data_IF_754509039110
#
_entry.id   IF_754509039110
#
_cell.length_a   1.000
_cell.length_b   1.000
_cell.length_c   1.000
_cell.angle_alpha   90.00
_cell.angle_beta   90.00
_cell.angle_gamma   90.00
#
_symmetry.space_group_name_H-M   'P 1'
#
loop_
_entity.id
_entity.type
_entity.pdbx_description
1 polymer ?
#
# COMPACT_ATOMS: atom_id res chain seq x y z
N UNK A 1 15.73 51.53 -20.02
CA UNK A 1 14.93 50.60 -19.77
C UNK A 1 15.59 49.54 -19.89
N UNK A 2 16.37 48.35 -18.67
CA UNK A 2 17.32 47.77 -18.92
C UNK A 2 16.76 46.25 -18.89
N UNK A 3 16.21 45.44 -19.98
CA UNK A 3 15.61 44.30 -20.14
C UNK A 3 15.91 42.97 -19.73
N UNK A 4 15.95 42.77 -17.71
CA UNK A 4 16.22 41.91 -17.62
C UNK A 4 15.80 40.47 -17.80
N UNK A 5 16.63 39.25 -18.58
CA UNK A 5 16.34 38.14 -19.49
C UNK A 5 15.44 37.55 -18.15
N UNK A 6 14.55 36.78 -18.59
CA UNK A 6 14.00 35.38 -17.91
C UNK A 6 15.28 34.50 -17.34
N UNK A 7 15.34 34.11 -16.14
CA UNK A 7 15.81 32.76 -15.82
C UNK A 7 15.24 31.69 -16.43
N UNK A 8 16.34 31.47 -16.79
CA UNK A 8 15.29 29.61 -17.43
C UNK A 8 15.51 29.06 -16.00
N UNK A 9 14.05 27.76 -15.92
CA UNK A 9 14.47 26.65 -15.09
C UNK A 9 15.60 26.14 -15.52
N UNK A 10 16.73 25.90 -14.63
CA UNK A 10 17.58 24.48 -15.03
C UNK A 10 16.55 23.35 -14.25
N UNK A 11 16.24 22.38 -15.25
CA UNK A 11 15.50 21.29 -15.39
C UNK A 11 16.61 20.38 -14.86
N UNK A 12 16.13 20.04 -13.04
CA UNK A 12 16.96 19.20 -12.37
C UNK A 12 16.67 18.00 -13.12
N UNK A 13 18.13 16.94 -12.99
CA UNK A 13 17.83 15.67 -13.69
C UNK A 13 17.65 14.68 -12.68
N UNK A 14 16.54 14.82 -12.00
CA UNK A 14 15.69 13.50 -11.03
C UNK A 14 15.57 13.05 -11.98
N UNK A 15 15.42 11.79 -12.31
CA UNK A 15 14.86 10.87 -12.55
C UNK A 15 13.46 10.39 -11.59
N UNK A 16 12.01 10.23 -12.06
CA UNK A 16 11.13 9.54 -10.82
C UNK A 16 11.39 8.13 -10.44
N UNK A 17 11.59 7.94 -9.38
CA UNK A 17 11.96 6.62 -9.46
C UNK A 17 10.63 6.22 -8.56
N UNK A 18 10.26 5.50 -9.77
CA UNK A 18 9.22 4.81 -9.63
C UNK A 18 8.20 4.47 -10.72
N UNK A 19 9.02 4.38 -11.62
CA UNK A 19 8.22 3.45 -13.05
C UNK A 19 9.36 2.36 -13.36
N UNK A 20 9.87 1.24 -12.39
CA UNK A 20 11.05 0.23 -12.64
C UNK A 20 10.01 -1.48 -11.62
N UNK A 21 9.40 -1.10 -11.12
CA UNK A 21 8.24 -2.02 -10.13
C UNK A 21 7.59 -2.37 -10.41
N UNK A 22 7.74 -3.34 -11.89
CA UNK A 22 6.63 -4.66 -12.57
C UNK A 22 6.94 -5.37 -13.34
N UNK A 23 8.35 -4.83 -14.18
CA UNK A 23 8.62 -6.12 -15.11
C UNK A 23 10.06 -6.83 -15.42
N UNK A 24 9.75 -7.92 -14.25
CA UNK A 24 11.07 -9.19 -14.64
C UNK A 24 11.31 -9.91 -13.56
N UNK A 25 10.40 -10.99 -13.15
CA UNK A 25 10.58 -12.01 -12.22
C UNK A 25 11.93 -13.20 -12.40
N UNK A 26 13.22 -12.77 -12.01
CA UNK A 26 14.17 -12.90 -11.75
C UNK A 26 14.83 -12.06 -10.68
N UNK A 27 15.04 -12.83 -8.96
CA UNK A 27 15.59 -12.36 -7.98
C UNK A 27 17.09 -12.15 -8.05
N UNK A 28 17.13 -11.37 -8.55
CA UNK A 28 19.10 -10.38 -8.19
C UNK A 28 19.11 -10.53 -7.05
N UNK A 29 20.03 -10.93 -6.53
CA UNK A 29 20.31 -11.12 -5.54
C UNK A 29 20.53 -9.59 -4.89
N UNK A 30 19.65 -9.57 -3.77
CA UNK A 30 19.98 -7.71 -2.96
C UNK A 30 21.37 -7.70 -2.17
N UNK A 31 22.17 -6.55 -2.01
CA UNK A 31 22.96 -6.01 -1.40
C UNK A 31 22.90 -6.49 0.30
N UNK A 32 23.62 -6.90 0.90
CA UNK A 32 23.28 -7.15 2.01
C UNK A 32 22.67 -5.99 2.63
N UNK A 33 22.77 -4.33 2.22
CA UNK A 33 22.28 -3.16 2.83
C UNK A 33 21.20 -2.90 2.29
N UNK A 34 21.19 -3.29 0.97
CA UNK A 34 19.47 -3.06 0.36
C UNK A 34 18.55 -4.07 0.84
N UNK A 35 18.84 -5.24 2.14
CA UNK A 35 17.89 -5.80 2.92
C UNK A 35 17.27 -4.99 3.68
N UNK A 36 15.85 -4.66 3.57
CA UNK A 36 15.14 -4.60 4.87
C UNK A 36 14.56 -5.85 5.60
N UNK A 37 15.55 -5.89 6.79
CA UNK A 37 15.43 -6.87 8.09
C UNK A 37 13.76 -7.11 8.16
N UNK A 38 12.35 -5.85 8.19
CA UNK A 38 11.53 -5.93 8.78
C UNK A 38 10.41 -6.77 7.56
N UNK A 39 10.95 -6.59 6.62
CA UNK A 39 10.00 -6.97 5.16
C UNK A 39 10.71 -8.59 4.93
N UNK A 40 11.73 -8.77 5.70
CA UNK A 40 12.51 -10.23 5.00
C UNK A 40 11.94 -11.19 6.42
N UNK A 41 11.74 -10.85 7.58
CA UNK A 41 11.22 -11.36 8.17
C UNK A 41 9.88 -11.90 8.02
N UNK A 42 8.71 -11.14 7.72
CA UNK A 42 7.50 -11.42 7.18
C UNK A 42 7.47 -13.43 6.92
N UNK A 43 6.95 -13.95 7.34
CA UNK A 43 6.39 -15.00 6.83
C UNK A 43 6.04 -15.02 5.32
N UNK A 44 6.42 -15.79 4.44
CA UNK A 44 5.98 -15.81 3.20
C UNK A 44 4.47 -16.43 3.30
N UNK A 45 3.27 -15.63 2.78
CA UNK A 45 1.90 -15.14 3.19
C UNK A 45 1.40 -16.61 3.31
N UNK A 46 1.35 -16.99 4.67
CA UNK A 46 0.98 -17.97 5.30
C UNK A 46 -0.31 -18.82 4.48
N UNK A 47 -0.33 -19.81 4.01
CA UNK A 47 -1.30 -20.38 2.98
C UNK A 47 -2.82 -19.58 3.43
N UNK A 48 -2.72 -19.70 5.21
CA UNK A 48 -3.92 -19.46 5.49
C UNK A 48 -4.35 -17.72 4.93
N UNK A 49 -3.85 -16.44 4.82
CA UNK A 49 -3.42 -15.70 3.85
C UNK A 49 -4.33 -15.70 2.69
N UNK A 50 -3.83 -16.19 1.91
CA UNK A 50 -4.32 -16.39 0.37
C UNK A 50 -5.88 -16.87 0.46
N UNK A 51 -6.17 -18.17 1.09
CA UNK A 51 -7.51 -19.15 1.86
C UNK A 51 -8.35 -17.49 1.83
N UNK A 52 -8.43 -16.79 3.24
CA UNK A 52 -9.01 -15.78 3.68
C UNK A 52 -9.14 -14.57 2.50
N UNK A 53 -8.18 -14.70 1.92
CA UNK A 53 -8.51 -13.19 0.66
C UNK A 53 -9.45 -13.49 0.10
N UNK A 54 -9.41 -14.73 -0.98
CA UNK A 54 -10.32 -14.94 -1.52
C UNK A 54 -11.75 -15.51 -1.08
N UNK A 55 -11.80 -15.90 0.44
CA UNK A 55 -13.50 -16.12 1.16
C UNK A 55 -13.87 -14.52 0.93
N UNK A 56 -13.20 -13.54 1.66
CA UNK A 56 -13.27 -12.37 2.07
C UNK A 56 -13.93 -11.49 0.62
N UNK A 57 -13.52 -11.35 -0.60
CA UNK A 57 -13.42 -11.17 -1.99
C UNK A 57 -15.33 -11.70 -2.32
N UNK A 58 -15.19 -12.83 -2.16
CA UNK A 58 -16.23 -13.79 -2.58
C UNK A 58 -17.54 -13.37 -1.52
N UNK A 59 -17.62 -13.14 -0.41
CA UNK A 59 -18.45 -12.67 0.28
C UNK A 59 -18.73 -11.01 -0.13
N UNK A 60 -18.02 -10.35 -0.72
CA UNK A 60 -18.50 -8.70 -0.87
C UNK A 60 -19.42 -9.09 -2.36
N UNK A 61 -18.31 -9.96 -3.16
CA UNK A 61 -19.46 -10.24 -4.82
C UNK A 61 -20.34 -10.71 -4.36
N UNK A 62 -20.78 -11.68 -3.63
CA UNK A 62 -22.03 -12.28 -2.70
C UNK A 62 -22.99 -11.37 -2.20
N UNK A 63 -22.48 -9.95 -2.02
CA UNK A 63 -23.44 -9.32 -1.01
C UNK A 63 -23.51 -9.84 0.05
N UNK A 64 -22.76 -10.55 0.68
CA UNK A 64 -22.96 -11.20 1.87
C UNK A 64 -23.45 -10.06 3.34
N UNK A 65 -24.63 -10.25 3.78
CA UNK A 65 -24.66 -8.71 4.56
C UNK A 65 -23.91 -8.90 6.00
N UNK A 66 -23.25 -8.04 6.43
CA UNK A 66 -22.36 -8.32 7.58
C UNK A 66 -22.99 -8.15 8.80
N UNK A 67 -23.17 -9.40 9.81
CA UNK A 67 -23.78 -10.00 10.77
C UNK A 67 -22.79 -9.05 12.07
N UNK A 68 -21.89 -8.49 12.36
CA UNK A 68 -21.51 -8.47 12.72
C UNK A 68 -21.86 -7.19 13.80
N UNK A 69 -21.70 -6.65 15.22
CA UNK A 69 -22.23 -6.14 15.75
C UNK A 69 -21.82 -4.60 16.29
N UNK A 70 -20.57 -4.21 15.33
CA UNK A 70 -20.11 -3.22 15.07
C UNK A 70 -20.58 -1.53 14.96
N UNK A 71 -21.53 -1.74 13.99
CA UNK A 71 -22.27 -0.55 13.85
C UNK A 71 -23.01 -0.17 14.92
N UNK A 72 -23.68 -1.36 15.90
CA UNK A 72 -24.55 -0.97 17.01
C UNK A 72 -23.23 -0.66 18.40
N UNK A 73 -22.31 -1.11 18.43
CA UNK A 73 -21.58 -1.28 18.83
C UNK A 73 -20.67 0.56 19.24
N UNK A 74 -20.29 0.61 17.92
CA UNK A 74 -20.03 2.45 17.59
C UNK A 74 -21.30 3.26 17.78
N UNK A 75 -22.50 2.88 17.51
CA UNK A 75 -23.59 3.74 17.81
C UNK A 75 -23.51 3.98 19.42
N UNK A 76 -23.36 2.72 20.33
CA UNK A 76 -23.75 2.91 21.90
C UNK A 76 -22.79 3.71 22.25
N UNK A 77 -21.07 3.49 21.71
CA UNK A 77 -20.05 3.99 22.22
C UNK A 77 -20.49 5.55 22.16
N UNK A 78 -20.82 6.38 20.89
CA UNK A 78 -20.91 7.66 20.46
C UNK A 78 -21.88 8.34 21.63
N UNK A 79 -23.25 7.57 21.60
CA UNK A 79 -24.02 7.90 22.49
C UNK A 79 -23.37 8.57 24.24
N UNK A 80 -22.29 7.30 24.51
CA UNK A 80 -21.83 7.26 25.91
C UNK A 80 -21.24 8.29 26.15
N UNK A 81 -20.26 8.41 25.32
CA UNK A 81 -19.15 9.80 24.69
C UNK A 81 -19.84 11.12 25.33
N UNK A 82 -20.90 11.47 24.93
CA UNK A 82 -21.95 12.77 24.88
C UNK A 82 -22.04 12.86 26.06
#
# INVERSE_FOLDING_TARGET
MQNRRPSRPRQGNTLPQGQNHAQSQGATPRLPHERDESADSQPAAEASSQRIGKQAHADIVQGQQDTGRKPAMDAAYEKQKR
#
